data_IF_038845058275
#
_entry.id   IF_038845058275
#
_cell.length_a   1.000
_cell.length_b   1.000
_cell.length_c   1.000
_cell.angle_alpha   90.00
_cell.angle_beta   90.00
_cell.angle_gamma   90.00
#
_symmetry.space_group_name_H-M   'P 1'
#
loop_
_entity.id
_entity.type
_entity.pdbx_description
1 polymer ?
#
# COMPACT_ATOMS: atom_id res chain seq x y z
N UNK A 1 15.57 -15.96 3.94
CA UNK A 1 14.43 -15.32 3.42
C UNK A 1 13.16 -15.03 2.63
N UNK A 2 13.38 -15.55 1.08
CA UNK A 2 12.69 -15.59 0.37
C UNK A 2 12.21 -17.05 -0.56
N UNK A 3 12.87 -18.09 -0.35
CA UNK A 3 12.57 -19.38 -0.50
C UNK A 3 10.94 -19.70 -1.05
N UNK A 4 10.34 -19.39 0.12
CA UNK A 4 8.72 -19.87 0.47
C UNK A 4 7.99 -19.18 -0.88
N UNK A 5 8.61 -18.18 -1.04
CA UNK A 5 7.73 -17.01 -2.37
C UNK A 5 7.87 -17.48 -3.26
N UNK A 6 8.66 -18.18 -3.91
CA UNK A 6 9.14 -18.42 -5.38
C UNK A 6 7.83 -19.39 -5.94
N UNK A 7 7.64 -20.23 -5.15
CA UNK A 7 6.19 -21.03 -5.78
C UNK A 7 5.01 -20.38 -5.60
N UNK A 8 4.40 -19.54 -5.00
CA UNK A 8 3.26 -18.52 -5.36
C UNK A 8 3.31 -17.66 -6.62
N UNK A 9 4.59 -17.24 -7.45
CA UNK A 9 4.50 -16.56 -9.06
C UNK A 9 4.01 -17.34 -9.82
N UNK A 10 4.03 -19.31 -9.59
CA UNK A 10 2.66 -19.91 -10.81
C UNK A 10 1.57 -19.44 -10.49
N UNK A 11 0.54 -19.06 -9.89
CA UNK A 11 -0.58 -18.69 -9.76
C UNK A 11 -0.48 -17.35 -10.35
N UNK A 12 0.23 -16.57 -10.59
CA UNK A 12 -0.08 -14.97 -10.94
C UNK A 12 -0.06 -14.79 -12.63
N UNK A 13 0.75 -15.99 -12.85
CA UNK A 13 1.02 -16.24 -14.24
C UNK A 13 0.10 -16.92 -15.55
N UNK A 14 -1.05 -17.85 -14.46
CA UNK A 14 -1.94 -18.09 -14.78
C UNK A 14 -3.59 -17.62 -14.54
N UNK A 15 -3.31 -16.79 -13.94
CA UNK A 15 -4.49 -15.40 -13.81
C UNK A 15 -4.92 -14.72 -15.11
N UNK A 16 -3.59 -14.23 -15.71
CA UNK A 16 -3.45 -13.67 -16.86
C UNK A 16 -3.64 -14.04 -18.08
N UNK A 17 -4.02 -15.72 -18.43
CA UNK A 17 -3.77 -16.22 -19.93
C UNK A 17 -5.27 -16.94 -19.58
N UNK A 18 -6.29 -16.73 -18.14
CA UNK A 18 -7.59 -17.09 -18.63
C UNK A 18 -8.90 -16.05 -19.25
N UNK A 19 -8.91 -14.75 -19.50
CA UNK A 19 -9.46 -14.15 -19.83
C UNK A 19 -9.48 -13.75 -21.15
N UNK A 20 -9.46 -14.34 -22.14
CA UNK A 20 -10.66 -13.99 -23.12
C UNK A 20 -11.48 -15.42 -23.66
N UNK A 21 -12.76 -15.11 -23.86
CA UNK A 21 -13.59 -16.05 -24.76
C UNK A 21 -14.48 -16.99 -23.52
N UNK A 22 -15.15 -16.63 -22.93
CA UNK A 22 -16.83 -16.93 -23.33
C UNK A 22 -17.90 -16.18 -22.46
N UNK A 23 -18.75 -15.45 -23.25
CA UNK A 23 -20.01 -15.18 -22.67
C UNK A 23 -20.89 -16.61 -22.07
N UNK A 24 -21.09 -16.31 -21.13
CA UNK A 24 -23.01 -16.54 -21.10
C UNK A 24 -23.57 -16.45 -19.61
N UNK A 25 -24.19 -15.58 -19.97
CA UNK A 25 -25.51 -15.39 -19.26
C UNK A 25 -26.61 -16.70 -18.05
N UNK A 26 -26.63 -16.57 -17.37
CA UNK A 26 -27.68 -17.82 -16.51
C UNK A 26 -27.20 -18.67 -15.17
N UNK A 27 -26.69 -17.80 -14.10
CA UNK A 27 -26.52 -18.83 -13.22
C UNK A 27 -26.79 -18.21 -11.94
N UNK A 28 -27.76 -16.54 -11.73
CA UNK A 28 -27.72 -16.38 -10.47
C UNK A 28 -29.20 -16.12 -10.14
N UNK A 29 -30.21 -17.24 -10.46
CA UNK A 29 -31.46 -16.95 -10.14
C UNK A 29 -32.05 -18.46 -10.03
N UNK A 30 -31.71 -18.71 -8.52
CA UNK A 30 -31.77 -20.08 -8.08
C UNK A 30 -31.33 -20.53 -6.34
N UNK A 31 -31.44 -19.55 -5.21
CA UNK A 31 -31.42 -19.35 -3.97
C UNK A 31 -32.13 -18.68 -3.06
N UNK A 32 -33.41 -18.57 -3.56
CA UNK A 32 -34.33 -17.70 -2.28
C UNK A 32 -35.90 -18.70 -2.84
N UNK A 33 -35.61 -20.09 -2.01
CA UNK A 33 -37.32 -20.79 -1.92
C UNK A 33 -36.75 -21.94 -1.22
N UNK A 34 -36.77 -21.55 0.06
CA UNK A 34 -37.06 -23.17 1.07
C UNK A 34 -36.71 -22.76 2.32
N UNK A 35 -37.83 -22.41 3.32
CA UNK A 35 -37.53 -22.98 4.41
C UNK A 35 -39.06 -22.44 5.37
N UNK A 36 -39.92 -23.31 4.94
CA UNK A 36 -40.95 -23.23 5.44
C UNK A 36 -41.06 -23.79 7.17
N UNK A 37 -42.49 -23.26 7.86
CA UNK A 37 -42.76 -24.06 8.97
C UNK A 37 -42.47 -24.33 10.19
N UNK A 38 -42.51 -23.16 10.99
CA UNK A 38 -42.80 -23.78 12.39
C UNK A 38 -43.89 -23.09 13.19
N UNK A 39 -45.43 -23.18 13.27
CA UNK A 39 -46.56 -22.52 13.74
C UNK A 39 -45.86 -22.80 15.52
N UNK A 40 -46.06 -21.52 16.27
CA UNK A 40 -46.77 -21.65 17.58
C UNK A 40 -47.83 -20.67 17.67
N UNK A 41 -48.57 -20.92 17.94
CA UNK A 41 -50.10 -20.32 17.85
C UNK A 41 -49.61 -19.21 19.89
N UNK A 42 -50.00 -18.48 19.68
CA UNK A 42 -50.28 -17.35 21.16
C UNK A 42 -50.83 -16.40 21.02
N UNK A 43 -52.16 -16.48 21.43
CA UNK A 43 -53.34 -15.59 21.94
C UNK A 43 -52.73 -14.19 22.32
N UNK A 44 -53.75 -13.41 21.58
CA UNK A 44 -53.65 -11.89 21.69
C UNK A 44 -53.99 -11.51 23.01
N UNK A 45 -53.27 -11.12 24.14
CA UNK A 45 -53.58 -10.46 25.05
C UNK A 45 -54.23 -8.84 25.43
N UNK A 46 -55.11 -8.42 25.41
CA UNK A 46 -55.77 -7.45 25.14
C UNK A 46 -55.45 -6.35 26.86
N UNK A 47 -54.24 -5.46 26.85
CA UNK A 47 -54.53 -4.53 27.83
C UNK A 47 -54.68 -3.38 27.71
N UNK A 48 -55.19 -2.69 28.60
CA UNK A 48 -56.53 -1.47 28.83
C UNK A 48 -55.55 -0.31 28.92
N UNK A 49 -56.36 0.62 28.33
CA UNK A 49 -55.60 2.22 28.13
C UNK A 49 -56.42 2.98 29.61
N UNK A 50 -55.59 3.19 30.03
CA UNK A 50 -55.09 3.64 31.54
C UNK A 50 -54.72 4.90 31.12
N UNK A 51 -55.17 6.20 31.17
CA UNK A 51 -54.79 7.49 31.19
C UNK A 51 -54.13 7.77 33.06
N UNK A 52 -52.78 8.10 32.12
CA UNK A 52 -51.86 9.05 33.18
C UNK A 52 -51.26 10.32 32.57
N UNK A 53 -51.68 11.20 32.91
CA UNK A 53 -50.91 12.65 32.94
C UNK A 53 -49.76 12.94 33.00
N UNK A 54 -49.04 12.86 32.09
CA UNK A 54 -47.72 13.35 32.67
C UNK A 54 -47.34 14.65 32.89
N UNK A 55 -46.82 15.00 33.88
CA UNK A 55 -46.99 16.90 34.32
C UNK A 55 -45.58 17.29 32.83
N UNK A 56 -46.56 18.50 32.27
CA UNK A 56 -45.65 19.57 31.59
C UNK A 56 -44.36 19.50 32.25
N UNK A 57 -43.45 19.10 31.30
CA UNK A 57 -41.90 19.51 31.80
C UNK A 57 -42.07 21.30 31.40
N UNK A 58 -41.78 22.28 32.18
CA UNK A 58 -41.98 23.43 32.38
C UNK A 58 -40.56 23.98 30.61
N UNK A 59 -41.13 24.71 30.19
CA UNK A 59 -40.02 24.63 29.22
C UNK A 59 -39.03 25.99 29.75
N UNK A 60 -37.91 24.74 30.10
CA UNK A 60 -37.08 25.72 30.42
C UNK A 60 -36.85 26.92 29.16
N UNK A 61 -36.50 28.16 29.59
CA UNK A 61 -36.77 29.58 28.56
C UNK A 61 -34.83 29.60 28.47
N UNK A 62 -35.20 29.35 26.82
CA UNK A 62 -34.19 29.57 26.30
C UNK A 62 -33.98 30.86 25.53
N UNK A 63 -34.46 32.06 26.42
CA UNK A 63 -33.85 33.19 25.89
C UNK A 63 -32.86 33.89 26.35
N UNK A 64 -31.79 33.73 25.55
CA UNK A 64 -30.47 34.44 25.90
C UNK A 64 -29.45 34.04 24.68
N UNK A 65 -29.42 34.87 23.87
CA UNK A 65 -28.03 35.59 23.14
C UNK A 65 -27.94 34.67 21.78
N UNK A 66 -28.49 34.52 20.67
CA UNK A 66 -28.05 34.17 19.53
C UNK A 66 -26.21 34.63 19.78
N UNK A 67 -25.80 34.15 20.38
CA UNK A 67 -24.50 34.16 20.19
C UNK A 67 -23.79 33.29 18.58
N UNK A 68 -23.70 33.71 17.46
CA UNK A 68 -23.20 32.65 16.85
C UNK A 68 -21.86 32.36 17.19
N UNK A 69 -21.88 31.21 17.35
CA UNK A 69 -20.61 30.64 18.03
C UNK A 69 -19.73 30.71 16.75
N UNK A 70 -19.15 31.98 17.22
CA UNK A 70 -17.54 32.38 16.10
C UNK A 70 -17.27 30.83 15.46
N UNK A 71 -17.84 30.63 13.98
CA UNK A 71 -17.31 29.79 13.20
C UNK A 71 -15.50 29.37 13.29
N UNK A 72 -15.05 29.01 14.39
CA UNK A 72 -13.63 29.00 14.62
C UNK A 72 -13.12 28.28 13.89
N UNK A 73 -12.54 28.28 12.60
CA UNK A 73 -11.19 27.67 12.11
C UNK A 73 -10.51 28.10 12.69
N UNK A 74 -10.03 27.23 13.48
CA UNK A 74 -8.88 27.36 14.25
C UNK A 74 -7.02 27.49 12.60
N UNK A 75 -6.89 28.69 12.25
CA UNK A 75 -6.06 28.99 11.84
C UNK A 75 -4.57 28.29 11.86
N UNK A 76 -4.85 27.19 11.09
CA UNK A 76 -3.84 26.41 11.18
C UNK A 76 -2.42 27.47 11.10
N UNK A 77 -1.67 27.44 11.97
CA UNK A 77 -0.28 27.46 11.69
C UNK A 77 0.39 29.42 12.31
N UNK A 78 -0.51 30.00 13.26
CA UNK A 78 -0.70 31.34 13.91
C UNK A 78 0.69 31.53 14.64
N UNK A 79 1.36 30.21 15.01
CA UNK A 79 2.14 30.55 15.88
C UNK A 79 3.65 29.87 15.54
N UNK A 80 4.44 30.32 14.82
CA UNK A 80 5.57 29.85 14.19
C UNK A 80 6.44 29.22 15.33
N UNK A 81 6.41 29.56 16.53
CA UNK A 81 7.47 28.76 17.70
C UNK A 81 6.89 27.17 17.98
N UNK A 82 5.51 27.76 17.62
CA UNK A 82 4.72 26.41 18.02
C UNK A 82 5.14 25.23 16.50
N UNK A 83 5.14 25.37 15.64
CA UNK A 83 5.51 24.60 14.45
C UNK A 83 6.99 24.68 14.55
N UNK A 84 7.83 25.23 14.96
CA UNK A 84 8.88 24.73 15.22
C UNK A 84 9.35 23.59 16.30
N UNK A 85 8.80 23.81 17.54
CA UNK A 85 8.75 22.82 18.36
C UNK A 85 8.05 21.50 17.89
N UNK A 86 7.31 21.28 17.19
CA UNK A 86 6.32 20.63 16.64
C UNK A 86 7.47 19.55 15.40
N UNK A 87 8.04 20.20 14.76
CA UNK A 87 8.86 20.53 13.58
C UNK A 87 10.69 19.88 14.63
N UNK A 88 10.95 20.32 15.93
CA UNK A 88 12.11 19.70 16.57
C UNK A 88 11.64 18.30 16.78
N UNK A 89 10.05 18.14 17.61
CA UNK A 89 9.92 16.86 18.22
C UNK A 89 9.86 16.30 17.23
N UNK A 90 9.38 15.82 15.94
CA UNK A 90 9.12 14.88 14.84
C UNK A 90 10.91 14.74 14.54
N UNK A 91 11.71 15.86 14.58
CA UNK A 91 12.63 15.97 13.81
C UNK A 91 13.62 14.64 15.01
N UNK A 92 13.32 14.82 16.25
CA UNK A 92 13.87 13.96 17.40
C UNK A 92 13.08 12.56 17.16
N UNK A 93 12.00 12.53 17.11
CA UNK A 93 11.15 11.32 17.07
C UNK A 93 11.57 10.17 15.78
N UNK A 94 12.38 11.30 14.50
CA UNK A 94 12.65 10.46 13.46
C UNK A 94 14.29 9.88 13.62
N UNK A 95 15.06 10.83 14.17
CA UNK A 95 16.62 10.53 14.75
C UNK A 95 16.27 8.98 16.10
N UNK A 96 15.22 9.31 17.09
CA UNK A 96 15.32 8.46 17.75
C UNK A 96 14.76 6.83 17.08
N UNK A 97 13.94 6.76 15.81
CA UNK A 97 13.62 5.47 15.11
C UNK A 97 14.86 5.04 14.27
N UNK A 98 16.06 5.69 14.25
CA UNK A 98 16.72 5.76 13.17
C UNK A 98 17.98 5.03 13.87
N UNK A 99 18.81 3.76 13.81
CA UNK A 99 19.89 3.22 13.77
C UNK A 99 21.10 3.94 12.62
N UNK A 100 21.85 4.78 13.34
CA UNK A 100 22.58 4.93 12.19
C UNK A 100 24.09 4.37 12.48
N UNK A 101 24.85 3.95 11.87
CA UNK A 101 26.00 3.27 11.86
C UNK A 101 26.86 4.36 12.45
N UNK A 102 27.90 4.17 13.60
CA UNK A 102 28.54 4.50 14.50
C UNK A 102 29.98 5.18 14.10
N UNK A 103 30.32 4.20 12.92
CA UNK A 103 31.71 4.14 12.44
C UNK A 103 30.99 3.88 11.00
N UNK A 104 31.91 4.81 10.45
CA UNK A 104 31.79 4.78 8.75
C UNK A 104 32.93 4.05 7.57
N UNK A 105 32.49 2.74 7.32
CA UNK A 105 33.30 1.56 6.90
C UNK A 105 33.82 2.98 5.09
N UNK A 106 35.03 2.71 4.92
CA UNK A 106 34.76 3.47 3.53
C UNK A 106 34.63 2.27 2.53
N UNK A 107 34.99 0.68 2.69
CA UNK A 107 34.41 -0.03 1.33
C UNK A 107 33.03 -0.24 1.21
N UNK A 108 32.13 0.34 2.10
CA UNK A 108 30.65 -0.02 2.05
C UNK A 108 30.31 1.36 0.96
N UNK A 109 29.20 0.70 0.43
CA UNK A 109 28.56 2.42 -0.42
C UNK A 109 27.63 2.96 0.63
N UNK A 110 27.48 4.37 0.47
CA UNK A 110 26.14 5.07 0.94
C UNK A 110 24.86 4.31 1.43
N UNK A 111 24.25 4.33 2.25
CA UNK A 111 22.60 3.91 2.47
C UNK A 111 21.95 4.51 2.04
N UNK A 112 21.72 5.57 1.43
CA UNK A 112 21.25 6.49 0.72
C UNK A 112 22.08 7.47 -0.44
N UNK A 113 21.82 6.63 -1.53
CA UNK A 113 22.19 7.50 -2.80
C UNK A 113 22.07 9.09 -2.90
N UNK A 114 22.73 9.25 -3.92
CA UNK A 114 21.88 10.37 -4.05
C UNK A 114 20.86 9.93 -4.76
N UNK A 115 19.38 11.08 -4.71
CA UNK A 115 18.21 10.88 -4.77
C UNK A 115 18.03 9.95 -6.44
N UNK A 116 18.89 10.07 -7.05
CA UNK A 116 18.61 9.58 -8.71
C UNK A 116 19.56 8.45 -8.70
N UNK A 117 20.02 7.24 -7.48
CA UNK A 117 20.95 6.47 -7.48
C UNK A 117 19.95 5.22 -7.67
N UNK A 118 20.13 4.65 -8.86
CA UNK A 118 19.22 3.42 -9.32
C UNK A 118 18.91 3.38 -10.54
N UNK A 119 18.90 2.57 -11.72
CA UNK A 119 17.87 2.46 -12.71
C UNK A 119 16.38 2.98 -12.72
N UNK A 120 16.40 4.10 -13.09
CA UNK A 120 14.54 5.14 -12.85
C UNK A 120 14.35 4.56 -14.41
N UNK A 121 12.85 4.33 -14.75
CA UNK A 121 12.04 4.09 -15.56
C UNK A 121 10.95 5.60 -15.21
N UNK A 122 10.70 6.01 -16.22
CA UNK A 122 9.56 7.03 -16.16
C UNK A 122 8.40 6.29 -17.24
N UNK A 123 7.12 5.73 -16.87
CA UNK A 123 6.10 5.48 -17.36
C UNK A 123 4.98 6.91 -17.76
N UNK A 124 4.44 6.95 -18.63
CA UNK A 124 3.40 7.82 -18.85
C UNK A 124 2.08 7.38 -19.35
N UNK A 125 1.06 8.07 -19.01
CA UNK A 125 -0.28 7.65 -20.00
C UNK A 125 -0.95 9.12 -20.40
N UNK A 126 -1.30 9.14 -21.62
CA UNK A 126 -1.61 10.58 -22.08
C UNK A 126 -3.50 10.39 -22.43
N UNK A 127 -3.62 11.55 -21.76
CA UNK A 127 -5.32 11.84 -22.18
C UNK A 127 -6.24 10.73 -21.18
N UNK A 128 -5.62 10.81 -20.22
CA UNK A 128 -6.55 10.41 -19.20
C UNK A 128 -7.70 11.23 -18.40
N UNK A 129 -9.16 10.57 -18.83
CA UNK A 129 -10.40 11.02 -18.79
C UNK A 129 -10.79 11.28 -17.00
N UNK A 130 -9.69 11.87 -15.96
CA UNK A 130 -9.97 11.43 -14.84
C UNK A 130 -9.40 13.26 -14.33
N UNK A 131 -10.19 13.55 -13.27
CA UNK A 131 -10.20 14.92 -13.19
C UNK A 131 -8.52 14.99 -12.61
N UNK A 132 -7.72 16.40 -12.49
CA UNK A 132 -6.88 16.52 -11.49
C UNK A 132 -6.44 15.77 -9.76
N UNK A 133 -7.50 16.40 -9.41
CA UNK A 133 -7.77 16.20 -7.82
C UNK A 133 -7.40 14.83 -7.74
N UNK A 134 -8.80 13.83 -8.52
CA UNK A 134 -8.39 12.46 -8.19
C UNK A 134 -7.23 12.07 -8.73
N UNK A 135 -6.43 12.38 -9.86
CA UNK A 135 -5.34 11.78 -9.79
C UNK A 135 -4.34 12.28 -9.06
N UNK A 136 -4.29 13.37 -8.22
CA UNK A 136 -3.58 13.70 -7.19
C UNK A 136 -3.65 12.67 -5.72
N UNK A 137 -5.12 12.86 -5.62
CA UNK A 137 -5.50 11.49 -4.51
C UNK A 137 -4.53 10.20 -4.70
N UNK A 138 -4.37 9.44 -6.23
CA UNK A 138 -4.12 8.35 -6.87
C UNK A 138 -2.40 8.65 -6.35
N UNK A 139 -1.42 9.62 -6.97
CA UNK A 139 -0.66 10.14 -6.80
C UNK A 139 0.22 9.71 -4.98
N UNK A 140 -0.79 10.29 -3.92
CA UNK A 140 -0.13 10.57 -2.96
C UNK A 140 -0.42 8.76 -2.10
N UNK A 141 -1.43 8.22 -2.67
CA UNK A 141 -1.64 6.89 -2.10
C UNK A 141 -0.52 5.91 -2.72
N UNK A 142 0.38 5.66 -3.91
CA UNK A 142 1.04 5.22 -4.61
C UNK A 142 2.48 5.57 -4.18
N UNK A 143 2.84 6.62 -4.19
CA UNK A 143 3.94 7.68 -4.00
C UNK A 143 5.06 6.46 -2.82
N UNK A 144 6.27 5.66 -3.13
CA UNK A 144 7.09 5.56 -1.89
C UNK A 144 6.47 4.10 -1.78
N UNK A 145 5.60 3.31 -2.61
CA UNK A 145 5.00 2.14 -2.12
C UNK A 145 5.65 1.08 -3.05
N UNK A 146 6.00 -0.39 -2.36
CA UNK A 146 5.90 -1.15 -3.77
C UNK A 146 5.34 -1.25 -4.90
N UNK A 147 5.47 -1.95 -6.18
CA UNK A 147 4.67 -1.43 -7.02
C UNK A 147 3.46 -2.56 -6.95
N UNK A 148 3.44 -4.09 -6.12
CA UNK A 148 2.67 -4.78 -6.24
C UNK A 148 1.59 -4.38 -5.08
N UNK A 149 2.00 -3.74 -3.86
CA UNK A 149 1.50 -2.99 -2.84
C UNK A 149 0.24 -1.69 -3.22
N UNK A 150 1.17 -1.06 -4.12
CA UNK A 150 0.15 0.15 -4.94
C UNK A 150 -0.72 -0.30 -5.99
N UNK A 151 -0.68 -1.61 -6.45
CA UNK A 151 -1.38 -2.24 -7.69
C UNK A 151 -2.92 -2.64 -6.82
N UNK A 152 -2.22 -3.28 -5.25
CA UNK A 152 -3.32 -3.64 -4.12
C UNK A 152 -4.53 -2.68 -3.87
N UNK A 153 -3.51 -1.25 -3.24
CA UNK A 153 -4.35 -0.07 -2.99
C UNK A 153 -5.37 0.42 -3.90
N UNK A 154 -4.81 0.41 -5.08
CA UNK A 154 -5.80 0.97 -6.28
C UNK A 154 -6.44 0.30 -6.81
N UNK A 155 -6.38 -1.53 -6.62
CA UNK A 155 -7.41 -1.86 -6.80
C UNK A 155 -8.30 -1.96 -5.70
N UNK A 156 -7.81 -2.15 -4.17
CA UNK A 156 -8.92 -1.81 -2.93
C UNK A 156 -9.58 -0.01 -3.42
N UNK A 157 -9.56 0.64 -4.03
CA UNK A 157 -10.44 1.81 -3.67
C UNK A 157 -11.79 1.85 -4.49
N UNK A 158 -11.64 0.42 -5.01
CA UNK A 158 -13.03 0.14 -5.81
C UNK A 158 -13.88 1.14 -7.06
N UNK A 159 -12.88 2.28 -7.36
CA UNK A 159 -13.46 3.57 -8.26
C UNK A 159 -13.65 2.92 -9.83
N UNK A 160 -14.59 2.92 -10.52
CA UNK A 160 -14.83 2.79 -11.86
C UNK A 160 -13.11 3.48 -12.93
N UNK A 161 -13.21 4.69 -12.34
CA UNK A 161 -11.81 5.02 -13.23
C UNK A 161 -10.50 4.64 -12.93
N UNK A 162 -10.20 3.13 -11.87
CA UNK A 162 -9.18 3.41 -11.43
C UNK A 162 -7.89 2.38 -12.76
N UNK A 163 -9.17 1.35 -13.50
CA UNK A 163 -8.39 0.91 -14.26
C UNK A 163 -7.84 0.95 -15.20
N UNK A 164 -7.68 2.48 -15.69
CA UNK A 164 -6.40 2.97 -16.17
C UNK A 164 -5.42 2.91 -15.66
N UNK A 165 -5.06 3.35 -14.12
CA UNK A 165 -3.40 3.58 -13.83
C UNK A 165 -3.14 1.79 -13.21
N UNK A 166 -4.33 0.98 -13.19
CA UNK A 166 -3.93 -0.29 -12.81
C UNK A 166 -3.37 -0.90 -14.39
N UNK A 167 -3.86 -0.80 -15.60
CA UNK A 167 -3.14 -0.78 -16.85
C UNK A 167 -1.95 -0.07 -16.92
N UNK A 168 -1.41 1.32 -16.32
CA UNK A 168 -0.32 1.69 -16.41
C UNK A 168 0.67 0.67 -15.56
N UNK A 169 0.12 0.76 -14.26
CA UNK A 169 0.87 0.02 -13.22
C UNK A 169 1.26 -1.73 -13.38
N UNK A 170 0.43 -2.17 -14.11
CA UNK A 170 0.58 -3.63 -14.82
C UNK A 170 1.75 -3.63 -15.48
N UNK A 171 1.77 -2.99 -16.99
CA UNK A 171 2.26 -1.95 -17.83
C UNK A 171 3.69 -2.21 -17.39
N UNK A 172 4.07 -1.42 -16.47
CA UNK A 172 5.12 -1.22 -15.91
C UNK A 172 5.75 -2.06 -15.17
N UNK A 173 5.01 -3.00 -14.53
CA UNK A 173 5.89 -4.15 -13.92
C UNK A 173 6.27 -4.96 -15.36
N UNK A 174 5.56 -4.86 -16.08
CA UNK A 174 5.72 -6.15 -17.30
C UNK A 174 7.19 -5.71 -18.06
N UNK A 175 7.30 -3.89 -18.08
CA UNK A 175 8.46 -3.39 -18.66
C UNK A 175 9.71 -3.68 -18.45
N UNK A 176 9.58 -3.56 -16.47
CA UNK A 176 10.74 -3.43 -15.62
C UNK A 176 11.07 -4.90 -15.56
N UNK A 177 10.44 -6.32 -15.86
CA UNK A 177 10.65 -7.70 -15.52
C UNK A 177 11.02 -8.20 -16.85
N UNK A 178 10.74 -7.70 -18.19
CA UNK A 178 10.77 -8.92 -19.18
C UNK A 178 11.88 -7.85 -20.21
N UNK A 179 12.28 -6.29 -20.25
CA UNK A 179 12.94 -5.75 -20.80
C UNK A 179 13.92 -5.43 -20.54
N UNK A 180 14.07 -4.93 -18.50
CA UNK A 180 15.65 -4.64 -17.80
C UNK A 180 15.41 -5.64 -16.62
N UNK A 181 15.15 -7.02 -16.60
CA UNK A 181 15.26 -7.89 -15.77
C UNK A 181 15.80 -7.66 -14.05
N UNK A 182 15.01 -6.47 -13.66
CA UNK A 182 14.35 -5.58 -12.37
C UNK A 182 14.29 -6.55 -11.30
N UNK A 183 14.57 -6.98 -10.73
CA UNK A 183 13.65 -7.34 -8.96
C UNK A 183 12.37 -6.98 -8.85
N UNK A 184 11.21 -7.98 -8.91
CA UNK A 184 9.69 -7.46 -8.79
C UNK A 184 9.78 -7.05 -7.00
N UNK A 185 10.29 -7.72 -6.00
CA UNK A 185 10.58 -7.27 -4.96
C UNK A 185 11.36 -6.11 -4.26
N UNK A 186 11.95 -5.42 -4.93
CA UNK A 186 12.69 -4.72 -5.26
C UNK A 186 11.97 -3.41 -5.67
N UNK A 187 10.99 -3.59 -6.57
CA UNK A 187 10.60 -2.06 -7.03
C UNK A 187 9.56 -1.38 -6.75
N UNK A 188 10.03 -0.20 -6.66
CA UNK A 188 9.55 1.10 -6.06
C UNK A 188 8.98 2.09 -6.88
N UNK A 189 7.76 2.70 -6.57
CA UNK A 189 7.39 4.10 -6.79
C UNK A 189 8.08 5.04 -6.87
N UNK A 190 9.20 5.67 -7.13
CA UNK A 190 9.70 6.73 -6.57
C UNK A 190 9.07 7.96 -6.42
N UNK A 191 8.40 8.32 -7.62
CA UNK A 191 7.21 9.28 -7.66
C UNK A 191 6.38 8.99 -8.80
N UNK A 192 4.95 10.23 -8.33
CA UNK A 192 4.07 9.98 -8.97
C UNK A 192 3.59 11.34 -8.97
N UNK A 193 3.76 12.06 -10.88
CA UNK A 193 3.42 13.06 -10.93
C UNK A 193 1.96 13.26 -11.70
N UNK A 194 1.14 13.62 -11.58
CA UNK A 194 -0.47 13.92 -12.30
C UNK A 194 0.25 15.54 -13.42
N UNK A 195 0.19 15.27 -14.01
CA UNK A 195 0.30 16.65 -15.05
C UNK A 195 -1.06 16.99 -16.11
N UNK A 196 -1.91 18.18 -16.03
CA UNK A 196 -2.41 19.13 -16.65
C UNK A 196 -2.19 18.89 -17.97
N UNK A 197 -2.96 18.19 -18.96
CA UNK A 197 -3.65 18.14 -20.39
C UNK A 197 -4.31 18.97 -20.42
N UNK A 198 -5.03 18.89 -22.01
CA UNK A 198 -5.66 19.24 -22.30
C UNK A 198 -7.38 19.31 -22.30
N UNK A 199 -8.64 19.99 -22.33
CA UNK A 199 -9.59 20.29 -21.86
C UNK A 199 -10.64 20.05 -23.32
N UNK A 200 -11.34 18.81 -23.63
CA UNK A 200 -12.33 19.32 -24.51
C UNK A 200 -13.36 19.73 -24.09
N UNK A 201 -14.01 21.27 -24.76
CA UNK A 201 -14.80 21.78 -24.62
C UNK A 201 -16.32 21.69 -25.11
N UNK A 202 -17.16 21.41 -24.40
CA UNK A 202 -18.85 21.33 -25.14
C UNK A 202 -19.84 22.35 -24.65
N UNK A 203 -20.38 22.48 -25.45
CA UNK A 203 -21.64 23.33 -24.92
C UNK A 203 -22.87 22.58 -24.54
N UNK A 204 -23.28 23.01 -23.12
CA UNK A 204 -24.52 22.91 -22.63
C UNK A 204 -25.58 23.44 -22.34
N UNK A 205 -26.82 23.36 -23.08
CA UNK A 205 -27.89 24.33 -23.18
C UNK A 205 -28.90 24.24 -21.92
N UNK A 206 -28.75 25.20 -21.49
CA UNK A 206 -29.97 26.02 -20.58
C UNK A 206 -31.41 26.13 -20.99
N UNK A 207 -32.20 26.65 -19.91
CA UNK A 207 -33.44 27.52 -19.97
C UNK A 207 -33.15 28.79 -20.31
N UNK A 208 -34.14 29.40 -21.45
CA UNK A 208 -33.73 30.51 -21.54
C UNK A 208 -32.87 31.00 -22.66
N UNK A 209 -31.97 29.93 -23.32
CA UNK A 209 -31.51 30.45 -24.11
C UNK A 209 -30.42 30.79 -23.95
N UNK A 210 -30.16 30.67 -22.99
CA UNK A 210 -28.30 29.76 -21.96
C UNK A 210 -27.55 29.09 -22.05
N UNK A 211 -26.32 29.37 -22.10
CA UNK A 211 -25.41 28.16 -22.58
C UNK A 211 -24.06 27.99 -21.64
N UNK A 212 -23.94 27.01 -21.62
CA UNK A 212 -22.29 26.85 -20.79
C UNK A 212 -21.48 25.79 -20.65
N UNK A 213 -20.33 26.38 -20.65
CA UNK A 213 -19.19 25.42 -21.29
C UNK A 213 -18.69 24.39 -20.27
N UNK A 214 -19.13 23.48 -20.53
CA UNK A 214 -18.32 22.20 -20.08
C UNK A 214 -17.04 21.42 -20.52
N UNK A 215 -15.84 21.60 -19.28
CA UNK A 215 -15.00 21.48 -19.84
C UNK A 215 -14.67 20.08 -19.57
N UNK A 216 -14.11 18.80 -20.24
CA UNK A 216 -14.09 17.21 -19.57
C UNK A 216 -11.86 17.63 -19.87
N UNK A 217 -11.55 17.43 -18.54
CA UNK A 217 -10.42 16.99 -18.60
C UNK A 217 -9.83 16.01 -19.11
N UNK A 218 -8.76 16.14 -19.88
CA UNK A 218 -7.90 15.06 -20.73
C UNK A 218 -6.21 14.91 -20.18
N UNK A 219 -6.10 14.67 -18.49
CA UNK A 219 -5.03 14.49 -18.05
C UNK A 219 -4.26 13.81 -18.37
N UNK A 220 -2.70 13.18 -17.97
CA UNK A 220 -1.30 12.62 -18.63
C UNK A 220 -1.29 12.06 -16.74
N UNK A 221 -1.03 11.53 -16.55
CA UNK A 221 -0.41 10.81 -15.61
C UNK A 221 0.94 9.99 -15.58
N UNK A 222 2.25 10.55 -14.99
CA UNK A 222 3.79 9.65 -14.78
C UNK A 222 3.77 9.37 -13.89
N UNK A 223 4.49 7.73 -13.63
CA UNK A 223 4.81 7.33 -12.71
C UNK A 223 6.66 7.02 -12.86
N UNK A 224 7.57 7.42 -12.12
CA UNK A 224 8.69 6.87 -12.09
C UNK A 224 9.05 5.95 -11.22
N UNK A 225 9.50 4.82 -11.71
CA UNK A 225 9.85 3.30 -10.94
C UNK A 225 11.30 3.34 -10.89
N UNK A 226 11.65 3.10 -9.71
CA UNK A 226 13.21 2.79 -9.66
C UNK A 226 13.33 1.17 -8.78
N UNK A 227 13.88 0.01 -9.19
CA UNK A 227 14.35 -0.79 -8.60
C UNK A 227 15.58 -0.18 -7.30
N UNK A 228 15.27 -0.54 -6.08
CA UNK A 228 15.82 -0.01 -4.89
C UNK A 228 16.65 -0.94 -4.49
N UNK A 229 18.16 -0.50 -4.18
CA UNK A 229 19.42 -1.00 -4.38
C UNK A 229 19.78 -1.96 -2.75
N UNK A 230 20.35 -2.82 -2.75
CA UNK A 230 20.42 -3.61 -1.51
C UNK A 230 20.62 -3.13 -0.26
N UNK A 231 21.03 -2.17 -0.90
CA UNK A 231 22.01 -0.89 0.63
C UNK A 231 20.44 -0.21 1.65
N UNK A 232 20.20 0.27 0.73
CA UNK A 232 18.48 1.23 0.74
C UNK A 232 17.53 0.58 1.26
N UNK A 233 17.32 -1.08 0.72
CA UNK A 233 16.46 -1.84 0.76
C UNK A 233 16.52 -2.71 2.21
N UNK A 234 17.96 -3.04 2.92
CA UNK A 234 18.14 -3.83 3.95
C UNK A 234 17.56 -2.88 5.29
N UNK A 235 17.85 -1.56 4.41
CA UNK A 235 17.84 -0.66 5.82
C UNK A 235 16.19 -0.19 5.87
N UNK A 236 15.86 -0.49 4.85
CA UNK A 236 14.36 0.32 5.00
C UNK A 236 13.33 -1.58 6.00
N UNK A 237 13.57 -2.59 4.98
CA UNK A 237 12.76 -3.26 5.86
C UNK A 237 13.57 -4.22 6.86
N UNK A 238 15.08 -4.09 7.60
CA UNK A 238 15.53 -4.74 8.62
C UNK A 238 15.46 -3.90 9.56
N UNK A 239 15.96 -2.36 9.23
CA UNK A 239 15.83 -1.41 10.35
C UNK A 239 15.04 -0.67 10.88
N UNK A 240 14.33 0.15 9.94
CA UNK A 240 12.98 0.38 9.54
C UNK A 240 12.14 -0.36 9.71
N UNK A 241 12.12 -1.95 9.81
CA UNK A 241 10.88 -2.35 9.41
C UNK A 241 9.50 -2.10 9.01
N UNK A 242 10.21 -1.31 7.79
CA UNK A 242 9.02 -1.08 6.90
C UNK A 242 8.72 -2.43 5.80
N UNK A 243 8.28 -3.52 6.52
CA UNK A 243 7.92 -4.29 5.01
C UNK A 243 6.54 -3.88 4.74
N UNK A 244 6.43 -4.29 3.29
CA UNK A 244 4.95 -4.19 1.88
C UNK A 244 4.20 -5.00 2.61
N UNK A 245 3.41 -4.80 2.83
CA UNK A 245 1.85 -5.33 2.88
C UNK A 245 2.01 -6.83 1.93
N UNK A 246 2.15 -6.72 0.99
CA UNK A 246 2.24 -8.13 -0.20
C UNK A 246 2.55 -9.19 0.60
N UNK A 247 4.21 -8.65 0.75
CA UNK A 247 5.40 -9.23 1.44
C UNK A 247 4.99 -9.95 2.78
N UNK A 248 4.75 -8.99 3.61
CA UNK A 248 4.18 -9.51 5.05
C UNK A 248 2.76 -10.70 4.96
N UNK A 249 2.16 -10.22 3.77
CA UNK A 249 0.67 -11.58 3.64
C UNK A 249 1.46 -12.63 2.92
N UNK A 250 2.44 -12.52 2.32
CA UNK A 250 2.83 -14.03 1.30
C UNK A 250 3.20 -14.57 2.35
N UNK A 251 3.96 -14.17 3.40
CA UNK A 251 4.58 -14.52 4.40
C UNK A 251 4.05 -15.46 5.59
N UNK A 252 2.62 -14.59 5.72
CA UNK A 252 1.49 -15.59 7.03
C UNK A 252 0.96 -16.37 5.90
N UNK A 253 0.88 -16.20 4.88
CA UNK A 253 0.39 -17.67 3.45
C UNK A 253 1.13 -18.76 4.00
N UNK A 254 2.67 -18.80 3.64
CA UNK A 254 3.13 -19.71 3.58
C UNK A 254 3.50 -20.24 5.03
N UNK A 255 3.46 -19.71 5.79
CA UNK A 255 3.40 -19.98 7.38
C UNK A 255 2.09 -20.79 7.85
N UNK A 256 1.01 -20.53 7.49
CA UNK A 256 -0.62 -21.02 7.10
C UNK A 256 -0.11 -22.46 6.49
N UNK A 257 0.51 -22.72 5.50
CA UNK A 257 0.28 -23.84 4.41
C UNK A 257 1.63 -24.70 5.19
N UNK A 258 2.42 -24.30 6.31
CA UNK A 258 3.79 -25.16 6.71
C UNK A 258 4.96 -25.08 5.67
N UNK A 259 4.49 -24.21 4.91
CA UNK A 259 6.04 -24.35 3.88
C UNK A 259 7.10 -23.72 4.09
N UNK A 260 6.90 -23.76 5.69
CA UNK A 260 8.46 -22.67 5.61
C UNK A 260 9.01 -24.00 7.31
N UNK A 261 10.30 -24.17 7.20
CA UNK A 261 11.10 -24.66 8.43
C UNK A 261 11.00 -23.49 9.81
N UNK A 262 10.35 -24.41 11.20
CA UNK A 262 10.67 -23.61 12.37
C UNK A 262 11.67 -23.01 12.10
N UNK A 263 12.97 -22.98 12.23
CA UNK A 263 13.81 -21.91 11.96
C UNK A 263 13.82 -20.97 10.92
N UNK A 264 13.18 -21.05 9.89
CA UNK A 264 12.82 -19.55 9.28
C UNK A 264 11.51 -18.77 9.94
N UNK A 265 10.72 -19.53 10.20
CA UNK A 265 9.82 -19.16 10.93
C UNK A 265 10.32 -18.07 12.57
N UNK A 266 11.47 -18.50 12.79
CA UNK A 266 12.13 -17.88 14.01
C UNK A 266 12.48 -16.37 13.40
N UNK A 267 13.21 -16.53 12.07
CA UNK A 267 13.90 -15.21 11.07
C UNK A 267 12.53 -14.45 10.62
N UNK A 268 10.98 -14.84 10.49
CA UNK A 268 10.63 -14.47 9.73
C UNK A 268 9.85 -13.58 10.92
N UNK A 269 9.62 -13.67 12.05
CA UNK A 269 8.92 -13.23 13.06
C UNK A 269 9.12 -12.05 13.13
N UNK A 270 9.66 -11.11 13.06
CA UNK A 270 10.69 -9.78 13.06
C UNK A 270 8.98 -9.16 11.96
N UNK A 271 8.78 -10.11 10.76
CA UNK A 271 8.45 -8.86 9.58
C UNK A 271 6.60 -9.08 9.65
N UNK A 272 6.33 -10.13 10.05
CA UNK A 272 4.87 -10.60 10.23
C UNK A 272 3.75 -9.63 10.15
N UNK A 273 3.88 -9.16 12.10
CA UNK A 273 3.35 -8.71 12.27
C UNK A 273 3.38 -6.79 13.04
N UNK A 274 2.43 -6.44 13.16
CA UNK A 274 2.18 -4.79 13.74
C UNK A 274 3.17 -5.16 15.57
N UNK A 275 2.81 -6.24 15.69
CA UNK A 275 3.62 -6.10 17.20
C UNK A 275 4.72 -6.39 17.20
N UNK A 276 4.93 -8.19 16.30
CA UNK A 276 6.46 -8.11 15.89
C UNK A 276 7.41 -7.15 15.71
N UNK A 277 7.20 -6.68 14.73
CA UNK A 277 7.79 -5.22 13.97
C UNK A 277 8.18 -4.46 15.65
N UNK A 278 7.44 -4.54 16.15
CA UNK A 278 7.53 -3.52 17.90
C UNK A 278 8.75 -3.78 18.71
N UNK A 279 8.57 -5.29 18.44
CA UNK A 279 9.14 -5.46 19.18
C UNK A 279 10.96 -5.95 19.12
N UNK A 280 10.83 -6.35 17.68
CA UNK A 280 12.43 -6.50 16.60
C UNK A 280 12.91 -4.72 16.74
N UNK A 281 11.83 -3.38 16.82
CA UNK A 281 12.50 -2.41 16.64
C UNK A 281 13.05 -2.04 18.33
N UNK A 282 12.45 -2.41 19.05
CA UNK A 282 13.15 -2.60 20.57
C UNK A 282 14.50 -3.31 20.84
N UNK A 283 14.24 -4.39 20.56
CA UNK A 283 15.39 -5.11 20.62
C UNK A 283 17.06 -4.75 20.14
N UNK A 284 16.64 -4.11 18.34
CA UNK A 284 17.45 -3.31 18.03
C UNK A 284 18.20 -2.37 18.34
N UNK A 285 17.01 -1.62 19.16
CA UNK A 285 17.47 -0.41 20.14
C UNK A 285 18.17 -0.74 21.04
N UNK A 286 17.95 -1.61 22.28
CA UNK A 286 18.46 -2.42 23.08
C UNK A 286 19.80 -2.65 22.59
N UNK A 287 20.00 -3.62 21.80
CA UNK A 287 21.49 -3.45 21.12
C UNK A 287 22.80 -2.93 20.55
N UNK A 288 22.00 -1.73 19.69
CA UNK A 288 22.83 -1.06 19.87
C UNK A 288 23.06 -0.21 20.78
N UNK A 289 22.51 0.58 21.73
CA UNK A 289 22.74 0.63 23.46
C UNK A 289 23.65 -0.04 24.02
N UNK A 290 23.39 -1.31 24.00
CA UNK A 290 24.49 -2.22 24.60
C UNK A 290 26.08 -2.39 23.66
N UNK A 291 25.95 -1.80 22.44
CA UNK A 291 26.74 -2.14 21.21
C UNK A 291 27.24 -3.59 21.14
N UNK A 292 26.18 -4.68 21.09
CA UNK A 292 26.03 -5.89 20.34
C UNK A 292 25.86 -5.71 18.72
N UNK A 293 25.16 -4.84 18.22
CA UNK A 293 24.97 -4.77 17.40
C UNK A 293 25.46 -3.89 16.00
N UNK A 294 26.23 -5.00 15.02
CA UNK A 294 27.28 -4.53 14.09
C UNK A 294 26.05 -4.01 13.07
N UNK A 295 25.77 -2.72 12.59
CA UNK A 295 25.57 -2.52 11.47
C UNK A 295 25.52 -2.87 10.37
N UNK A 296 26.97 -3.11 9.98
CA UNK A 296 27.50 -3.78 8.51
C UNK A 296 27.59 -5.06 8.25
N UNK A 297 28.11 -5.88 9.49
CA UNK A 297 28.56 -7.44 9.64
C UNK A 297 26.95 -7.62 8.91
N UNK A 298 25.88 -7.18 9.81
CA UNK A 298 24.18 -7.56 9.62
C UNK A 298 23.60 -7.08 8.34
N UNK A 299 24.27 -6.13 7.84
CA UNK A 299 23.68 -5.46 6.36
C UNK A 299 24.40 -6.46 5.29
N UNK A 300 26.01 -6.80 5.28
CA UNK A 300 26.33 -8.10 4.36
C UNK A 300 25.97 -9.70 4.58
N UNK A 301 25.47 -9.66 5.66
CA UNK A 301 25.07 -10.89 5.98
C UNK A 301 23.67 -10.89 4.91
N UNK A 302 22.78 -9.96 5.34
CA UNK A 302 21.54 -10.25 4.99
C UNK A 302 21.52 -9.92 3.37
N UNK A 303 22.39 -9.29 3.07
CA UNK A 303 22.82 -9.36 1.47
C UNK A 303 23.11 -10.60 0.76
N UNK A 304 24.05 -11.00 1.78
CA UNK A 304 24.47 -12.71 1.06
C UNK A 304 23.48 -13.30 1.24
N UNK A 305 22.66 -13.78 2.15
CA UNK A 305 21.14 -14.52 2.46
C UNK A 305 20.52 -14.09 0.97
N UNK A 306 20.51 -12.48 0.39
CA UNK A 306 19.64 -12.47 -0.35
C UNK A 306 20.06 -12.93 -1.52
N UNK A 307 21.26 -12.46 -1.96
CA UNK A 307 21.65 -13.07 -3.50
C UNK A 307 21.54 -14.66 -3.43
N UNK A 308 22.22 -15.74 -2.10
CA UNK A 308 22.20 -16.58 -2.25
C UNK A 308 20.59 -17.74 -2.04
N UNK A 309 19.46 -16.45 -1.89
CA UNK A 309 18.14 -17.02 -2.00
C UNK A 309 17.60 -16.64 -3.79
N UNK A 310 18.17 -15.48 -4.46
CA UNK A 310 17.63 -15.59 -5.31
C UNK A 310 18.44 -16.40 -6.36
N UNK A 311 20.05 -16.55 -6.44
CA UNK A 311 20.77 -18.12 -6.77
C UNK A 311 19.78 -19.46 -7.00
N UNK A 312 19.57 -19.85 -4.97
CA UNK A 312 19.04 -20.82 -5.19
C UNK A 312 17.37 -20.99 -5.89
N UNK A 313 16.77 -19.68 -6.10
CA UNK A 313 15.45 -19.86 -6.63
C UNK A 313 15.64 -19.89 -8.58
N UNK A 314 17.27 -19.61 -8.80
CA UNK A 314 16.93 -19.24 -10.08
C UNK A 314 17.17 -20.87 -10.88
N UNK A 315 18.15 -21.43 -9.61
CA UNK A 315 18.37 -22.90 -9.96
C UNK A 315 17.01 -24.14 -9.59
N UNK A 316 17.02 -23.40 -9.02
CA UNK A 316 15.51 -24.58 -8.54
C UNK A 316 14.38 -24.46 -10.00
N UNK A 317 14.37 -23.16 -10.63
CA UNK A 317 13.94 -23.06 -11.77
C UNK A 317 14.10 -24.03 -12.84
N UNK A 318 14.98 -23.65 -12.77
CA UNK A 318 16.17 -24.59 -13.74
C UNK A 318 16.39 -26.31 -14.10
N UNK A 319 16.25 -26.22 -12.60
CA UNK A 319 16.10 -27.94 -12.57
C UNK A 319 14.71 -28.67 -13.00
N UNK A 320 14.05 -27.32 -12.02
CA UNK A 320 12.32 -27.68 -12.89
C UNK A 320 11.99 -27.30 -14.59
N UNK A 321 13.18 -27.46 -15.17
CA UNK A 321 12.61 -27.13 -16.76
C UNK A 321 13.40 -28.06 -17.48
N UNK A 322 14.57 -28.84 -16.41
CA UNK A 322 15.60 -30.11 -17.04
C UNK A 322 16.85 -29.55 -17.43
N UNK A 323 17.08 -28.19 -17.24
CA UNK A 323 18.45 -27.95 -17.24
C UNK A 323 19.10 -28.14 -16.18
N UNK A 324 20.58 -27.35 -15.71
CA UNK A 324 21.80 -28.14 -15.18
C UNK A 324 21.69 -26.98 -14.25
N UNK A 325 22.05 -26.50 -13.00
CA UNK A 325 21.88 -26.08 -11.52
C UNK A 325 22.60 -24.78 -12.44
N UNK A 326 22.82 -23.35 -11.87
CA UNK A 326 23.81 -22.76 -11.49
C UNK A 326 25.13 -22.88 -10.65
N UNK A 327 25.97 -23.24 -11.01
CA UNK A 327 27.11 -23.11 -10.37
C UNK A 327 27.90 -21.44 -10.27
N UNK A 328 27.31 -21.55 -9.12
CA UNK A 328 28.23 -20.37 -8.23
C UNK A 328 29.85 -19.88 -8.59
N UNK A 329 29.97 -18.92 -9.48
CA UNK A 329 31.36 -18.89 -9.08
C UNK A 329 31.51 -17.79 -8.66
#
# INVERSE_FOLDING_TARGET
>A
MWSALSVGSRRVARRVAHFEETSTLKVLASVVTSLSSRDVALVPAQVPASSASAPLFQRCGLGASSAVRGFYFPRKNWFPWRVRIIHQRQAACRQKRHIWPRRKDPDEAGIFGAKEDGTQLAFRDKELRISMRKLLDYARIIRNKQIQDAIDWVESMARMKSEVILKLLRKAVKDCVEKRKMDISRLYIFDAQPMRGFFVKSLRKHSRGNYGVVKSPRNMFMIRIREMPLEEYFHRIYIYNKVPRGLAADMRLALHQNRVSPQMQKEWSPYLCASSRMFHRKELKWLDCTRQFDYYEARRDWIRRYQANLMRASSEAREARGLPALVGE
#
